data_IF_417124819336
#
_entry.id   IF_417124819336
#
_cell.length_a   1.000
_cell.length_b   1.000
_cell.length_c   1.000
_cell.angle_alpha   90.00
_cell.angle_beta   90.00
_cell.angle_gamma   90.00
#
_symmetry.space_group_name_H-M   'P 1'
#
loop_
_entity.id
_entity.type
_entity.pdbx_description
1 polymer ?
#
# COMPACT_ATOMS: atom_id res chain seq x y z
N UNK A 1 -33.80 10.95 44.92
CA UNK A 1 -33.11 11.41 43.80
C UNK A 1 -32.95 11.60 42.59
N UNK A 2 -33.40 12.40 41.68
CA UNK A 2 -33.65 11.67 40.28
C UNK A 2 -32.25 11.39 39.29
N UNK A 3 -32.13 10.23 38.71
CA UNK A 3 -30.99 10.37 37.65
C UNK A 3 -31.13 11.02 37.04
N UNK A 4 -30.10 11.95 37.23
CA UNK A 4 -29.38 12.68 35.97
C UNK A 4 -29.01 12.38 35.15
N UNK A 5 -30.49 12.45 33.78
CA UNK A 5 -29.85 11.43 32.35
C UNK A 5 -28.66 12.16 32.11
N UNK A 6 -28.10 12.03 31.39
CA UNK A 6 -26.45 12.19 30.65
C UNK A 6 -27.40 12.55 29.34
N UNK A 7 -26.76 14.07 29.11
CA UNK A 7 -27.27 14.32 27.84
C UNK A 7 -26.96 13.44 26.71
N UNK A 8 -28.06 13.43 25.60
CA UNK A 8 -28.05 12.32 24.83
C UNK A 8 -26.77 12.99 23.52
N UNK A 9 -26.04 12.41 22.93
CA UNK A 9 -24.73 13.31 21.85
C UNK A 9 -25.49 14.06 20.77
N UNK A 10 -26.56 14.07 20.67
CA UNK A 10 -27.31 14.80 19.51
C UNK A 10 -27.71 15.86 20.34
N UNK A 11 -27.97 16.43 21.93
CA UNK A 11 -28.25 17.59 22.41
C UNK A 11 -26.63 18.38 22.56
N UNK A 12 -25.89 17.58 22.43
CA UNK A 12 -24.32 18.28 22.52
C UNK A 12 -23.74 18.74 21.10
N UNK A 13 -23.66 18.45 19.99
CA UNK A 13 -23.05 18.29 18.81
C UNK A 13 -24.03 18.97 18.02
N UNK A 14 -23.66 19.85 17.12
CA UNK A 14 -23.99 20.48 16.06
C UNK A 14 -24.69 19.51 14.97
N UNK A 15 -25.78 19.59 14.32
CA UNK A 15 -26.29 18.56 13.18
C UNK A 15 -24.75 18.77 12.13
N UNK A 16 -23.81 19.70 11.56
CA UNK A 16 -23.18 20.04 10.78
C UNK A 16 -22.10 18.85 11.20
N UNK A 17 -21.71 19.03 12.38
CA UNK A 17 -20.34 17.87 12.91
C UNK A 17 -20.73 16.58 12.83
N UNK A 18 -22.74 16.20 13.15
CA UNK A 18 -22.98 14.92 13.05
C UNK A 18 -23.08 13.98 11.84
N UNK A 19 -22.88 15.39 10.95
CA UNK A 19 -22.76 14.78 9.33
C UNK A 19 -21.47 14.94 9.01
N UNK A 20 -20.45 15.45 9.54
CA UNK A 20 -19.41 14.85 9.11
C UNK A 20 -19.03 13.63 10.19
N UNK A 21 -19.68 13.30 11.12
CA UNK A 21 -19.00 11.95 11.55
C UNK A 21 -19.41 10.99 10.94
N UNK A 22 -20.85 11.20 10.60
CA UNK A 22 -21.59 10.08 9.71
C UNK A 22 -21.05 9.89 8.27
N UNK A 23 -20.63 11.18 7.63
CA UNK A 23 -19.21 10.74 6.30
C UNK A 23 -18.29 10.08 6.77
N UNK A 24 -18.09 10.27 7.81
CA UNK A 24 -16.14 9.61 8.54
C UNK A 24 -16.80 8.09 8.92
N UNK A 25 -17.45 8.02 9.24
CA UNK A 25 -18.39 6.41 9.35
C UNK A 25 -18.24 5.35 8.24
N UNK A 26 -19.15 6.22 7.52
CA UNK A 26 -19.68 5.63 6.37
C UNK A 26 -17.82 5.29 4.83
N UNK A 27 -16.90 5.71 5.80
CA UNK A 27 -15.72 5.98 5.32
C UNK A 27 -15.41 4.59 5.88
N UNK A 28 -15.24 4.04 7.18
CA UNK A 28 -14.96 2.94 7.48
C UNK A 28 -15.83 1.55 7.56
N UNK A 29 -16.86 2.10 7.54
CA UNK A 29 -18.15 0.95 7.47
C UNK A 29 -18.92 1.53 6.30
N UNK A 30 -18.85 0.73 5.68
CA UNK A 30 -20.31 1.11 4.18
C UNK A 30 -21.48 0.85 4.60
N UNK A 31 -21.87 -0.14 5.71
CA UNK A 31 -23.22 -0.02 5.94
C UNK A 31 -23.23 0.76 7.15
N UNK A 32 -22.68 1.56 7.55
CA UNK A 32 -22.96 2.75 8.51
C UNK A 32 -23.98 3.37 8.22
N UNK A 33 -24.10 4.24 7.01
CA UNK A 33 -25.48 5.05 6.76
C UNK A 33 -27.07 4.54 7.25
N UNK A 34 -26.76 3.66 6.77
CA UNK A 34 -28.31 2.11 6.86
C UNK A 34 -28.24 2.23 9.26
N UNK A 35 -27.40 1.80 9.64
CA UNK A 35 -27.00 1.55 11.14
C UNK A 35 -27.57 3.09 11.59
N UNK A 36 -26.79 3.80 11.23
CA UNK A 36 -27.02 5.13 11.91
C UNK A 36 -28.30 5.53 11.96
N UNK A 37 -28.82 5.58 10.46
CA UNK A 37 -30.39 5.89 10.30
C UNK A 37 -31.09 5.25 11.22
N UNK A 38 -31.13 4.20 12.07
CA UNK A 38 -31.88 3.26 12.61
C UNK A 38 -31.85 4.04 13.97
N UNK A 39 -31.10 4.77 14.07
CA UNK A 39 -30.48 4.62 15.90
C UNK A 39 -32.29 6.08 16.31
N UNK A 40 -32.16 6.74 15.73
CA UNK A 40 -33.28 7.41 15.91
C UNK A 40 -34.02 8.57 15.13
N UNK A 41 -34.97 9.34 14.87
CA UNK A 41 -35.24 10.18 13.98
C UNK A 41 -34.24 11.20 13.24
N UNK A 42 -33.68 12.10 14.13
CA UNK A 42 -32.92 13.02 14.03
C UNK A 42 -31.63 12.53 12.89
N UNK A 43 -31.14 11.37 13.60
CA UNK A 43 -29.72 10.45 12.95
C UNK A 43 -30.30 10.44 11.31
N UNK A 44 -31.60 9.37 11.51
CA UNK A 44 -31.72 9.71 9.95
C UNK A 44 -32.46 10.78 9.03
N UNK A 45 -33.04 11.78 9.49
CA UNK A 45 -33.07 12.89 8.68
C UNK A 45 -31.51 13.27 8.63
N UNK A 46 -30.38 13.69 9.26
CA UNK A 46 -28.45 14.18 9.41
C UNK A 46 -28.60 13.30 8.16
N UNK A 47 -28.35 11.54 8.36
CA UNK A 47 -27.69 11.09 7.34
C UNK A 47 -28.36 11.19 5.82
N UNK A 48 -29.62 11.09 5.73
CA UNK A 48 -30.46 11.62 4.69
C UNK A 48 -29.66 12.49 3.59
N UNK A 49 -29.87 13.94 4.56
CA UNK A 49 -29.34 15.08 3.89
C UNK A 49 -27.77 15.02 3.50
N UNK A 50 -26.66 14.14 4.23
CA UNK A 50 -25.43 13.44 4.09
C UNK A 50 -25.37 13.09 2.56
N UNK A 51 -25.06 13.83 1.71
CA UNK A 51 -24.90 12.57 -0.01
C UNK A 51 -23.51 12.08 0.07
N UNK A 52 -22.44 12.22 1.01
CA UNK A 52 -21.23 11.86 1.20
C UNK A 52 -21.14 10.69 1.67
N UNK A 53 -22.05 10.30 2.68
CA UNK A 53 -22.40 9.34 3.38
C UNK A 53 -22.84 8.16 2.77
N UNK A 54 -23.33 8.37 1.37
CA UNK A 54 -23.90 7.66 0.59
C UNK A 54 -22.95 7.20 -0.55
N UNK A 55 -21.94 7.68 -0.91
CA UNK A 55 -21.13 7.94 -1.79
C UNK A 55 -19.64 6.67 -1.67
N UNK A 56 -19.50 5.95 -0.69
CA UNK A 56 -18.84 4.79 -0.64
C UNK A 56 -20.05 4.00 -0.74
N UNK A 57 -19.56 3.11 -1.56
CA UNK A 57 -20.37 1.81 -2.42
C UNK A 57 -18.87 0.11 -2.00
N UNK A 58 -19.37 -0.26 -1.26
CA UNK A 58 -18.15 -1.38 -0.96
C UNK A 58 -18.84 -2.63 -1.44
N UNK A 59 -18.66 -3.78 -1.91
CA UNK A 59 -18.93 -4.96 -2.42
C UNK A 59 -18.10 -6.08 -1.28
N UNK A 60 -18.71 -6.42 -0.29
CA UNK A 60 -18.13 -7.34 0.65
C UNK A 60 -17.91 -8.79 0.25
N UNK A 61 -17.36 -9.29 0.88
CA UNK A 61 -16.70 -11.05 0.76
C UNK A 61 -18.29 -11.87 0.83
N UNK A 62 -19.18 -11.44 1.52
CA UNK A 62 -20.39 -12.09 1.98
C UNK A 62 -21.37 -12.26 0.73
N UNK A 63 -22.97 -12.68 1.15
CA UNK A 63 -23.70 -11.84 -0.12
C UNK A 63 -23.77 -10.34 -0.45
N UNK A 64 -23.76 -10.46 -1.63
CA UNK A 64 -23.97 -8.97 -2.49
C UNK A 64 -25.08 -8.83 -1.94
N UNK A 65 -24.59 -7.00 -1.54
CA UNK A 65 -25.87 -6.35 -1.11
C UNK A 65 -27.00 -6.44 -2.88
N UNK A 66 -28.09 -6.34 -2.90
CA UNK A 66 -29.01 -6.19 -3.34
C UNK A 66 -28.78 -4.93 -4.61
N UNK A 67 -28.64 -5.38 -5.51
CA UNK A 67 -28.97 -4.06 -6.56
C UNK A 67 -29.77 -2.89 -6.07
N UNK A 68 -30.41 -3.10 -5.28
CA UNK A 68 -31.32 -2.40 -5.31
C UNK A 68 -31.08 -1.28 -4.56
N UNK A 69 -29.78 -2.08 -3.41
CA UNK A 69 -29.45 -0.92 -2.29
C UNK A 69 -28.47 -0.36 -2.56
N UNK A 70 -27.37 -1.42 -3.79
CA UNK A 70 -26.37 -0.05 -4.68
C UNK A 70 -26.99 0.81 -5.77
N UNK A 71 -28.69 0.98 -6.37
CA UNK A 71 -29.09 2.01 -6.69
C UNK A 71 -29.39 2.91 -5.97
N UNK A 72 -29.93 2.83 -4.32
CA UNK A 72 -30.20 3.36 -3.48
C UNK A 72 -29.29 4.53 -3.05
N UNK A 73 -28.18 3.85 -2.98
CA UNK A 73 -26.68 4.82 -2.69
C UNK A 73 -26.65 5.52 -3.37
N UNK A 74 -26.28 4.75 -4.82
CA UNK A 74 -26.43 5.68 -6.06
C UNK A 74 -27.41 7.46 -6.45
N UNK A 75 -28.44 6.93 -5.70
CA UNK A 75 -29.53 7.75 -6.06
C UNK A 75 -28.80 8.76 -4.61
N UNK A 76 -29.04 8.29 -3.67
CA UNK A 76 -28.63 9.39 -2.19
C UNK A 76 -27.16 10.21 -2.42
N UNK A 77 -26.49 9.40 -2.67
CA UNK A 77 -24.95 10.34 -2.82
C UNK A 77 -24.92 11.52 -3.87
N UNK A 78 -26.15 11.95 -4.40
CA UNK A 78 -26.53 12.58 -5.57
C UNK A 78 -25.62 12.68 -6.76
N UNK A 79 -24.81 14.10 -6.71
CA UNK A 79 -23.66 14.61 -7.06
C UNK A 79 -22.49 14.43 -6.65
N UNK A 80 -22.09 13.64 -5.26
CA UNK A 80 -21.19 14.01 -4.61
C UNK A 80 -19.95 12.66 -5.33
N UNK A 81 -18.75 12.61 -5.13
CA UNK A 81 -17.62 11.88 -5.17
C UNK A 81 -17.79 10.42 -5.11
N UNK A 82 -18.12 9.68 -6.14
CA UNK A 82 -18.24 8.09 -5.30
C UNK A 82 -17.00 6.95 -5.71
N UNK A 83 -16.67 6.55 -4.30
CA UNK A 83 -16.01 6.22 -3.88
C UNK A 83 -16.19 4.20 -4.14
N UNK A 84 -16.04 3.41 -4.55
CA UNK A 84 -16.12 2.29 -4.96
C UNK A 84 -14.98 1.17 -4.84
N UNK A 85 -15.39 0.14 -4.28
CA UNK A 85 -14.44 -0.62 -3.87
C UNK A 85 -15.12 -2.50 -3.65
N UNK A 86 -14.67 -3.34 -5.02
CA UNK A 86 -15.25 -4.40 -5.05
C UNK A 86 -14.54 -5.77 -5.10
N UNK A 87 -12.94 -5.51 -4.03
CA UNK A 87 -11.78 -6.37 -3.92
C UNK A 87 -12.34 -7.50 -3.69
N UNK A 88 -13.49 -7.59 -2.40
CA UNK A 88 -13.75 -8.67 -1.61
C UNK A 88 -15.03 -9.33 -2.27
N UNK A 89 -15.89 -8.89 -3.32
CA UNK A 89 -16.62 -9.25 -3.94
C UNK A 89 -16.48 -10.38 -5.04
N UNK A 90 -17.64 -11.65 -4.65
CA UNK A 90 -17.61 -11.96 -6.19
C UNK A 90 -18.32 -12.38 -7.57
N UNK A 91 -18.02 -13.60 -8.20
CA UNK A 91 -17.70 -12.62 -9.84
C UNK A 91 -19.17 -12.80 -10.82
N UNK A 92 -19.76 -13.12 -10.16
CA UNK A 92 -21.31 -13.32 -10.55
C UNK A 92 -22.15 -12.14 -11.26
N UNK A 93 -21.92 -11.03 -10.12
CA UNK A 93 -22.82 -9.77 -10.51
C UNK A 93 -21.86 -8.67 -10.73
N UNK A 94 -20.63 -8.41 -11.16
CA UNK A 94 -20.17 -7.58 -11.64
C UNK A 94 -20.55 -6.62 -12.88
N UNK A 95 -20.99 -7.61 -13.50
CA UNK A 95 -21.72 -7.14 -15.32
C UNK A 95 -22.86 -6.24 -14.92
N UNK A 96 -23.85 -6.46 -14.20
CA UNK A 96 -24.52 -5.61 -13.61
C UNK A 96 -24.50 -4.30 -12.70
N UNK A 97 -23.74 -4.68 -12.02
CA UNK A 97 -22.67 -3.28 -10.87
C UNK A 97 -22.22 -2.61 -11.90
N UNK A 98 -21.66 -2.87 -13.08
CA UNK A 98 -20.72 -2.28 -13.22
C UNK A 98 -21.67 -1.21 -15.03
N UNK A 99 -22.54 -2.34 -15.40
CA UNK A 99 -23.83 -1.80 -16.43
C UNK A 99 -24.38 -0.03 -15.38
N UNK A 100 -24.86 -0.27 -14.44
CA UNK A 100 -25.53 0.19 -13.24
C UNK A 100 -24.18 1.78 -13.23
N UNK A 101 -22.87 1.14 -13.09
CA UNK A 101 -22.00 2.29 -12.63
C UNK A 101 -21.54 3.15 -13.98
N UNK A 102 -21.90 2.95 -14.75
CA UNK A 102 -21.97 3.76 -16.17
C UNK A 102 -22.47 4.51 -16.56
N UNK A 103 -23.93 5.10 -15.66
CA UNK A 103 -24.12 6.27 -15.71
C UNK A 103 -23.56 7.26 -14.51
N UNK A 104 -22.68 6.90 -13.98
CA UNK A 104 -22.55 7.49 -12.68
C UNK A 104 -20.58 8.09 -13.11
N UNK A 105 -20.29 7.28 -14.34
CA UNK A 105 -18.65 6.99 -14.52
C UNK A 105 -17.86 8.78 -14.44
N UNK A 106 -18.56 9.90 -14.75
CA UNK A 106 -18.35 11.12 -14.48
C UNK A 106 -18.02 11.75 -12.75
N UNK A 107 -18.46 11.11 -12.20
CA UNK A 107 -18.18 11.61 -10.63
C UNK A 107 -17.50 10.32 -10.38
N UNK A 108 -16.80 9.06 -10.79
CA UNK A 108 -16.23 8.35 -9.93
C UNK A 108 -14.73 8.87 -9.27
N UNK A 109 -14.52 9.01 -8.27
CA UNK A 109 -13.21 9.27 -7.98
C UNK A 109 -12.28 8.26 -7.43
N UNK A 110 -12.50 7.36 -7.08
CA UNK A 110 -12.06 5.91 -6.36
C UNK A 110 -12.49 4.56 -7.21
N UNK A 111 -11.69 4.20 -7.50
CA UNK A 111 -12.08 2.44 -7.82
C UNK A 111 -11.18 1.83 -7.38
N UNK A 112 -11.60 0.88 -6.67
CA UNK A 112 -10.53 -0.57 -5.87
C UNK A 112 -11.27 -1.55 -6.84
N UNK A 113 -10.72 -2.89 -7.93
CA UNK A 113 -11.20 -3.87 -8.66
C UNK A 113 -11.15 -4.97 -7.76
N UNK A 114 -11.55 -6.73 -7.62
CA UNK A 114 -10.91 -7.58 -6.89
C UNK A 114 -10.35 -8.43 -8.25
N UNK A 115 -9.75 -9.76 -7.96
CA UNK A 115 -9.47 -10.55 -8.87
C UNK A 115 -11.12 -11.24 -9.97
N UNK A 116 -12.43 -11.47 -9.23
CA UNK A 116 -13.07 -11.66 -9.90
C UNK A 116 -13.78 -10.80 -11.09
N UNK A 117 -13.19 -9.81 -11.28
CA UNK A 117 -13.84 -8.31 -12.22
C UNK A 117 -13.93 -8.82 -13.70
N UNK A 118 -12.86 -9.44 -14.41
CA UNK A 118 -12.38 -9.99 -15.31
C UNK A 118 -13.17 -10.09 -16.65
N UNK A 119 -14.32 -10.73 -15.81
CA UNK A 119 -15.49 -11.08 -17.11
C UNK A 119 -16.62 -10.12 -17.14
N UNK A 120 -16.64 -9.10 -16.49
CA UNK A 120 -17.69 -7.91 -17.17
C UNK A 120 -16.79 -6.56 -16.70
N UNK A 121 -17.95 -5.64 -17.30
CA UNK A 121 -17.53 -4.25 -17.47
C UNK A 121 -16.21 -3.90 -18.24
N UNK A 122 -15.88 -4.45 -19.31
CA UNK A 122 -14.90 -4.00 -20.43
C UNK A 122 -15.24 -2.80 -21.26
N UNK A 123 -16.59 -2.48 -21.19
CA UNK A 123 -17.37 -1.44 -21.56
C UNK A 123 -17.12 -0.16 -20.65
N UNK A 124 -17.46 -0.15 -19.66
CA UNK A 124 -17.27 0.49 -18.91
C UNK A 124 -15.96 1.31 -18.29
N UNK A 125 -14.74 0.03 -18.78
CA UNK A 125 -13.11 0.67 -18.84
C UNK A 125 -12.73 1.47 -19.72
N UNK A 126 -13.68 1.47 -20.96
CA UNK A 126 -13.60 2.73 -22.01
C UNK A 126 -14.35 3.84 -22.05
N UNK A 127 -14.87 4.17 -20.80
CA UNK A 127 -15.78 5.31 -20.58
C UNK A 127 -14.40 6.68 -20.18
N UNK A 128 -15.03 7.51 -19.90
CA UNK A 128 -14.16 8.61 -19.27
C UNK A 128 -14.28 9.29 -17.87
N UNK A 129 -13.14 8.80 -17.23
CA UNK A 129 -13.02 9.31 -15.58
C UNK A 129 -12.78 10.23 -15.20
N UNK A 130 -12.94 11.86 -15.28
CA UNK A 130 -12.44 12.78 -15.44
C UNK A 130 -12.44 13.07 -13.71
N UNK A 131 -12.96 12.44 -13.02
CA UNK A 131 -13.16 12.57 -11.45
C UNK A 131 -11.69 11.81 -10.97
N UNK A 132 -11.14 10.79 -11.98
CA UNK A 132 -10.53 9.58 -11.51
C UNK A 132 -9.41 10.20 -10.15
N UNK A 133 -9.16 10.01 -8.97
CA UNK A 133 -8.20 10.13 -8.28
C UNK A 133 -7.40 8.80 -7.95
N UNK A 134 -7.80 7.83 -7.62
CA UNK A 134 -7.49 6.51 -7.24
C UNK A 134 -8.23 5.43 -7.84
N UNK A 135 -6.92 4.74 -8.72
CA UNK A 135 -7.43 3.36 -9.30
C UNK A 135 -6.42 2.44 -9.06
N UNK A 136 -7.04 1.13 -8.15
CA UNK A 136 -6.78 -0.23 -7.85
C UNK A 136 -7.16 -1.04 -8.56
N UNK A 137 -6.56 -2.12 -9.88
CA UNK A 137 -7.07 -3.00 -10.27
C UNK A 137 -5.99 -3.83 -9.88
N UNK A 138 -7.21 -5.50 -9.57
CA UNK A 138 -6.20 -6.22 -9.40
C UNK A 138 -5.91 -7.63 -10.79
N UNK A 139 -6.49 -6.50 -11.87
CA UNK A 139 -6.60 -7.41 -13.29
C UNK A 139 -6.39 -5.85 -14.33
N UNK A 140 -5.62 -6.71 -15.18
CA UNK A 140 -5.23 -5.27 -16.72
C UNK A 140 -6.56 -5.19 -17.19
N UNK A 141 -7.12 -3.88 -17.65
CA UNK A 141 -8.34 -3.56 -18.41
C UNK A 141 -7.59 -2.56 -19.59
N UNK A 142 -8.26 -3.03 -20.85
CA UNK A 142 -8.18 -1.86 -21.32
C UNK A 142 -9.25 -0.28 -21.37
N UNK A 143 -8.24 0.83 -20.78
CA UNK A 143 -8.89 1.82 -20.23
C UNK A 143 -7.74 2.90 -21.47
N UNK A 144 -8.65 3.73 -21.31
CA UNK A 144 -8.49 5.44 -21.87
C UNK A 144 -8.04 6.22 -21.02
N UNK A 145 -6.17 5.92 -20.83
CA UNK A 145 -5.58 6.32 -19.97
C UNK A 145 -5.51 8.08 -19.85
N UNK A 146 -5.55 8.67 -20.99
CA UNK A 146 -5.87 10.08 -20.98
C UNK A 146 -7.13 10.41 -20.58
N UNK A 147 -8.23 10.08 -20.22
CA UNK A 147 -9.71 10.07 -19.62
C UNK A 147 -9.49 10.16 -18.79
N UNK A 148 -8.30 10.33 -17.14
CA UNK A 148 -8.48 10.47 -16.01
C UNK A 148 -7.01 11.31 -15.64
N UNK A 149 -7.61 12.79 -15.79
CA UNK A 149 -6.73 13.53 -15.96
C UNK A 149 -6.59 14.04 -14.22
N UNK A 150 -7.19 13.43 -13.41
CA UNK A 150 -7.06 13.77 -12.15
C UNK A 150 -6.41 12.93 -11.27
N UNK A 151 -6.14 11.48 -12.11
CA UNK A 151 -5.09 10.71 -11.34
C UNK A 151 -3.97 10.70 -10.46
N UNK A 152 -4.16 10.26 -9.44
CA UNK A 152 -2.70 10.25 -8.44
C UNK A 152 -2.41 9.30 -7.51
N UNK A 153 -3.15 8.30 -7.84
CA UNK A 153 -2.82 7.00 -7.48
C UNK A 153 -3.29 5.53 -8.46
N UNK A 154 -2.14 4.77 -9.05
CA UNK A 154 -2.45 3.98 -9.18
C UNK A 154 -2.12 2.44 -9.06
N UNK A 155 -3.21 1.76 -8.75
CA UNK A 155 -2.02 0.31 -8.53
C UNK A 155 -2.57 -0.68 -9.34
N UNK A 156 -1.82 -1.45 -9.91
CA UNK A 156 -2.09 -2.38 -10.92
C UNK A 156 -1.30 -3.78 -10.67
N UNK A 157 -2.16 -4.79 -10.13
CA UNK A 157 -1.72 -6.08 -10.14
C UNK A 157 -1.77 -7.44 -10.88
N UNK A 158 -1.31 -7.72 -12.30
CA UNK A 158 -1.60 -9.06 -12.64
C UNK A 158 -0.34 -9.98 -12.41
N UNK A 159 -1.16 -11.52 -12.74
CA UNK A 159 -0.63 -12.27 -12.22
C UNK A 159 -0.40 -13.17 -13.32
N UNK A 160 -0.93 -12.23 -14.89
CA UNK A 160 -0.73 -13.46 -15.83
C UNK A 160 0.14 -12.43 -16.80
N UNK A 161 0.69 -11.15 -16.39
CA UNK A 161 2.14 -10.31 -17.25
C UNK A 161 2.05 -10.64 -18.74
N UNK A 162 1.02 -10.32 -19.73
CA UNK A 162 1.47 -9.98 -20.56
C UNK A 162 0.70 -8.94 -20.92
N UNK A 163 0.94 -7.60 -20.21
CA UNK A 163 0.37 -6.61 -20.97
C UNK A 163 1.33 -5.45 -20.59
N UNK A 164 1.58 -4.70 -21.69
CA UNK A 164 2.41 -3.27 -21.12
C UNK A 164 1.39 -2.26 -20.50
N UNK A 165 1.63 -1.51 -19.39
CA UNK A 165 1.27 -0.41 -19.18
C UNK A 165 2.07 0.94 -19.56
N UNK A 166 1.14 1.45 -20.88
CA UNK A 166 1.51 2.31 -21.24
C UNK A 166 1.88 3.82 -19.96
N UNK A 167 2.79 4.32 -19.04
CA UNK A 167 2.75 4.80 -18.31
C UNK A 167 2.98 6.11 -18.64
N UNK A 168 3.36 6.52 -19.94
CA UNK A 168 3.51 7.51 -20.81
C UNK A 168 2.36 8.16 -21.02
N UNK A 169 1.11 7.85 -20.99
CA UNK A 169 -0.45 8.59 -21.12
C UNK A 169 -0.91 8.96 -19.94
N UNK A 170 -0.75 8.73 -18.75
CA UNK A 170 -0.80 9.17 -17.34
C UNK A 170 -0.86 10.37 -16.80
N UNK A 171 -1.58 11.07 -16.31
CA UNK A 171 -1.00 11.87 -15.38
C UNK A 171 0.27 11.87 -14.71
N UNK A 172 0.69 13.09 -13.81
CA UNK A 172 1.29 12.87 -12.98
C UNK A 172 1.25 12.36 -11.52
N UNK A 173 1.33 11.23 -11.29
CA UNK A 173 1.12 10.10 -10.35
C UNK A 173 1.79 10.75 -9.00
N UNK A 174 1.15 10.41 -8.09
CA UNK A 174 2.11 10.38 -6.50
C UNK A 174 2.37 9.54 -5.86
N UNK A 175 1.48 8.00 -6.13
CA UNK A 175 1.47 6.78 -5.87
C UNK A 175 1.33 5.99 -7.17
N UNK A 176 2.52 5.12 -7.71
CA UNK A 176 2.38 4.04 -8.37
C UNK A 176 3.07 3.04 -7.30
N UNK A 177 1.73 1.69 -7.61
CA UNK A 177 2.38 0.18 -7.53
C UNK A 177 1.72 -0.91 -8.46
N UNK A 178 2.92 -1.04 -8.69
CA UNK A 178 3.18 -2.13 -10.30
C UNK A 178 3.24 -3.64 -9.36
N UNK A 179 2.36 -4.47 -9.68
CA UNK A 179 3.12 -5.99 -9.54
C UNK A 179 2.40 -6.95 -10.87
N UNK A 180 3.67 -7.68 -10.96
CA UNK A 180 3.24 -8.80 -11.72
C UNK A 180 3.34 -8.04 -13.91
N UNK A 181 3.32 -7.09 -14.07
CA UNK A 181 3.09 -6.53 -14.94
C UNK A 181 4.67 -5.67 -15.71
N UNK A 182 4.65 -5.67 -17.42
CA UNK A 182 5.40 -4.91 -18.65
C UNK A 182 5.26 -3.36 -18.10
N UNK A 183 6.11 -2.74 -17.56
CA UNK A 183 5.71 -1.23 -17.86
C UNK A 183 6.72 -0.11 -18.58
N UNK A 184 6.36 0.66 -19.71
CA UNK A 184 7.00 1.53 -20.69
C UNK A 184 7.32 2.58 -19.76
N UNK A 185 8.60 3.04 -19.91
CA UNK A 185 9.17 4.24 -18.67
C UNK A 185 8.59 5.01 -17.35
N UNK A 186 8.63 4.03 -16.32
CA UNK A 186 8.57 4.93 -14.98
C UNK A 186 8.90 6.04 -14.90
N UNK A 187 10.10 6.58 -15.63
CA UNK A 187 10.75 7.87 -15.63
C UNK A 187 9.83 9.34 -15.90
N UNK A 188 9.15 9.24 -16.57
CA UNK A 188 8.36 10.28 -16.86
C UNK A 188 7.33 11.19 -15.78
N UNK A 189 6.75 9.79 -14.72
CA UNK A 189 6.46 10.01 -13.37
C UNK A 189 7.48 10.63 -12.15
N UNK A 190 9.01 10.57 -12.65
CA UNK A 190 9.61 10.75 -11.37
C UNK A 190 9.94 11.93 -10.66
N UNK A 191 9.43 13.23 -11.06
CA UNK A 191 9.26 14.38 -10.80
C UNK A 191 7.81 14.22 -9.61
N UNK A 192 6.91 13.98 -9.32
CA UNK A 192 5.81 14.28 -8.51
C UNK A 192 6.11 12.44 -8.08
N UNK A 193 6.12 11.70 -8.14
CA UNK A 193 6.18 10.47 -6.94
C UNK A 193 6.60 10.30 -6.06
N UNK A 194 5.62 10.30 -4.81
CA UNK A 194 6.32 10.22 -3.02
C UNK A 194 6.27 8.80 -3.10
N UNK A 195 5.33 7.79 -3.58
CA UNK A 195 5.82 6.37 -3.20
C UNK A 195 5.77 5.51 -4.75
N UNK A 196 6.91 4.90 -4.59
CA UNK A 196 6.54 3.57 -5.34
C UNK A 196 7.44 2.33 -5.12
N UNK A 197 6.21 1.58 -5.67
CA UNK A 197 6.01 0.14 -5.73
C UNK A 197 6.24 -1.07 -6.25
N UNK A 198 7.44 -1.69 -7.12
CA UNK A 198 7.54 -2.33 -8.08
C UNK A 198 7.93 -3.61 -7.36
N UNK A 199 6.78 -5.04 -7.75
CA UNK A 199 6.70 -6.46 -7.62
C UNK A 199 6.96 -7.29 -8.80
N UNK A 200 7.85 -7.93 -9.25
CA UNK A 200 8.10 -8.89 -10.72
C UNK A 200 7.84 -7.81 -11.83
N UNK A 201 8.15 -6.61 -12.17
CA UNK A 201 7.66 -5.96 -12.92
C UNK A 201 9.10 -6.24 -14.28
N UNK A 202 8.56 -6.00 -15.25
CA UNK A 202 9.73 -5.85 -16.55
C UNK A 202 9.78 -4.40 -16.81
N UNK A 203 11.22 -3.96 -16.87
CA UNK A 203 11.09 -2.67 -17.96
C UNK A 203 11.15 -2.81 -18.94
N UNK A 204 10.29 -2.16 -20.41
CA UNK A 204 10.51 -2.39 -21.67
C UNK A 204 11.42 -1.57 -21.65
N UNK A 205 12.20 -0.69 -21.55
CA UNK A 205 12.87 0.41 -21.83
C UNK A 205 14.47 0.65 -21.06
N UNK A 206 15.37 0.49 -21.65
CA UNK A 206 16.51 0.12 -21.15
C UNK A 206 16.83 1.67 -20.10
N UNK A 207 17.36 1.68 -18.89
CA UNK A 207 17.28 2.66 -18.51
C UNK A 207 19.00 3.12 -18.42
N UNK A 208 18.80 4.48 -19.21
CA UNK A 208 20.35 4.92 -19.49
C UNK A 208 20.63 6.00 -18.57
N UNK A 209 21.83 5.73 -17.62
CA UNK A 209 21.58 6.96 -16.84
C UNK A 209 20.74 7.44 -15.42
N UNK A 210 21.33 8.25 -14.75
CA UNK A 210 20.24 8.22 -12.87
C UNK A 210 19.33 8.66 -13.57
N UNK A 211 17.81 7.86 -12.81
CA UNK A 211 17.14 9.05 -12.86
C UNK A 211 16.72 9.72 -11.20
N UNK A 212 16.48 10.77 -11.49
CA UNK A 212 16.16 11.55 -10.50
C UNK A 212 14.58 11.41 -9.58
N UNK A 213 14.28 11.12 -8.10
CA UNK A 213 13.11 10.86 -7.98
C UNK A 213 12.99 12.02 -6.69
N UNK A 214 13.12 13.42 -7.19
CA UNK A 214 12.99 14.41 -5.86
C UNK A 214 11.84 14.60 -4.93
N UNK A 215 10.89 14.23 -5.04
CA UNK A 215 9.96 13.73 -4.21
C UNK A 215 10.00 12.53 -3.54
N UNK A 216 10.74 11.30 -3.76
CA UNK A 216 10.04 10.29 -3.24
C UNK A 216 10.52 9.68 -1.93
N UNK A 217 9.77 9.59 -0.78
CA UNK A 217 9.91 8.95 0.10
C UNK A 217 9.72 8.07 0.29
N UNK A 218 9.21 7.22 -0.29
CA UNK A 218 8.91 4.94 -0.43
C UNK A 218 9.42 4.82 -1.57
N UNK A 219 10.17 3.72 -1.50
CA UNK A 219 10.08 3.00 -2.67
C UNK A 219 10.76 1.55 -2.09
N UNK A 220 9.99 0.58 -2.73
CA UNK A 220 9.83 -0.90 -2.57
C UNK A 220 10.29 -1.68 -4.27
N UNK A 221 11.21 -2.55 -4.08
CA UNK A 221 11.29 -3.39 -5.19
C UNK A 221 11.50 -4.64 -4.42
N UNK A 222 11.05 -5.46 -5.70
CA UNK A 222 10.94 -7.15 -5.49
C UNK A 222 10.86 -7.55 -6.69
N UNK A 223 12.10 -8.43 -7.15
CA UNK A 223 11.95 -9.04 -8.91
C UNK A 223 12.32 -7.92 -9.38
N UNK A 224 12.72 -6.71 -9.59
CA UNK A 224 12.94 -5.78 -10.09
C UNK A 224 14.47 -5.49 -10.79
N UNK A 225 14.91 -6.17 -11.87
CA UNK A 225 16.39 -6.09 -12.63
C UNK A 225 16.54 -4.57 -13.36
N UNK A 226 17.51 -3.73 -12.66
CA UNK A 226 18.25 -2.64 -13.86
C UNK A 226 17.79 -1.24 -13.40
N UNK A 227 16.58 -1.56 -12.17
CA UNK A 227 16.13 -0.30 -11.82
C UNK A 227 17.05 0.53 -11.05
N UNK A 228 17.50 -0.18 -9.63
CA UNK A 228 18.10 0.61 -8.44
C UNK A 228 19.34 1.17 -8.70
N UNK A 229 20.45 0.51 -9.46
CA UNK A 229 21.16 1.53 -9.89
C UNK A 229 21.77 3.21 -10.63
N UNK A 230 20.00 3.13 -10.96
CA UNK A 230 19.63 4.57 -11.67
C UNK A 230 18.74 4.90 -10.94
N UNK A 231 18.60 5.00 -10.10
CA UNK A 231 18.09 5.91 -8.93
C UNK A 231 18.58 6.76 -7.75
N UNK A 232 17.95 7.71 -8.06
CA UNK A 232 18.75 9.20 -7.32
C UNK A 232 17.22 9.95 -6.66
N UNK A 233 17.17 9.65 -5.22
CA UNK A 233 16.53 10.03 -4.61
C UNK A 233 16.65 10.65 -3.14
N UNK A 234 16.42 11.25 -3.01
CA UNK A 234 17.24 12.42 -1.84
C UNK A 234 16.45 13.11 -0.54
N UNK A 235 15.12 12.72 -0.89
CA UNK A 235 14.26 12.35 0.26
C UNK A 235 14.05 10.82 0.85
N UNK A 236 14.58 9.99 0.20
CA UNK A 236 13.89 8.41 0.20
C UNK A 236 13.97 8.27 1.99
N UNK A 237 13.04 8.07 2.43
CA UNK A 237 12.93 7.32 4.24
C UNK A 237 13.30 6.53 4.32
N UNK A 238 12.18 5.69 3.54
CA UNK A 238 11.64 4.31 3.52
C UNK A 238 12.04 3.20 2.11
N UNK A 239 12.96 2.25 2.26
CA UNK A 239 13.29 1.43 1.16
C UNK A 239 13.11 0.14 1.23
N UNK A 240 12.44 -0.74 0.77
CA UNK A 240 12.36 -2.18 0.53
C UNK A 240 12.99 -2.54 -0.72
N UNK A 241 13.70 -4.08 -0.40
CA UNK A 241 13.90 -4.32 -1.52
C UNK A 241 13.80 -6.36 -1.26
N UNK A 242 13.35 -6.75 -2.02
CA UNK A 242 13.53 -8.43 -2.11
C UNK A 242 14.03 -9.01 -3.49
N UNK A 243 13.85 -10.69 -3.42
CA UNK A 243 14.32 -11.13 -4.91
C UNK A 243 15.54 -11.10 -4.99
N UNK A 244 15.57 -11.16 -6.31
CA UNK A 244 17.17 -11.64 -6.87
C UNK A 244 18.43 -10.16 -7.25
N UNK A 245 17.10 -9.02 -7.00
CA UNK A 245 17.94 -7.43 -6.54
C UNK A 245 18.67 -7.74 -5.62
N UNK A 246 18.69 -8.22 -4.52
CA UNK A 246 19.23 -8.21 -3.07
C UNK A 246 20.71 -8.25 -3.39
N UNK A 247 21.02 -6.98 -3.53
CA UNK A 247 22.79 -7.12 -3.42
C UNK A 247 23.35 -6.00 -4.80
N UNK A 248 22.44 -5.50 -5.31
CA UNK A 248 22.56 -4.75 -6.40
C UNK A 248 23.02 -3.48 -5.63
N UNK A 249 24.62 -2.74 -6.01
CA UNK A 249 24.51 -1.50 -5.07
C UNK A 249 23.88 -0.55 -5.61
N UNK A 250 23.39 0.65 -4.91
CA UNK A 250 23.27 2.06 -5.59
C UNK A 250 24.28 2.92 -6.02
N UNK A 251 24.15 3.69 -7.18
CA UNK A 251 25.54 4.43 -7.44
C UNK A 251 25.62 5.72 -6.63
N UNK A 252 24.63 6.07 -6.07
CA UNK A 252 24.34 7.69 -5.44
C UNK A 252 23.85 7.33 -3.92
N UNK A 253 24.41 7.45 -2.85
CA UNK A 253 24.09 7.42 -1.28
C UNK A 253 22.76 7.86 -1.56
N UNK A 254 22.02 6.86 -0.36
CA UNK A 254 20.57 8.19 0.43
C UNK A 254 20.52 8.33 1.53
N UNK A 255 21.31 9.79 1.50
CA UNK A 255 21.28 10.14 2.96
C UNK A 255 20.24 10.15 4.02
N UNK A 256 19.44 10.63 3.28
CA UNK A 256 17.76 10.30 4.46
C UNK A 256 16.95 9.30 4.56
N UNK A 257 18.01 8.14 4.12
CA UNK A 257 17.26 6.80 4.68
C UNK A 257 16.74 6.45 5.85
N UNK A 258 15.50 6.17 6.38
CA UNK A 258 15.48 5.99 8.27
C UNK A 258 15.09 4.77 8.18
N UNK A 259 14.29 3.82 7.15
CA UNK A 259 14.40 2.70 7.17
C UNK A 259 14.53 1.77 6.13
N UNK A 260 15.02 0.65 6.37
CA UNK A 260 16.14 0.04 5.28
C UNK A 260 15.29 -1.51 5.63
N UNK A 261 14.62 -2.58 4.73
CA UNK A 261 13.90 -3.22 4.85
C UNK A 261 14.33 -4.40 3.27
N UNK A 262 15.32 -5.75 3.96
CA UNK A 262 15.20 -6.36 3.13
C UNK A 262 14.42 -7.79 3.01
N UNK A 263 13.72 -8.53 1.72
CA UNK A 263 13.03 -9.64 1.53
C UNK A 263 13.69 -10.37 0.67
N UNK A 264 14.27 -11.97 1.64
CA UNK A 264 15.43 -12.45 0.29
C UNK A 264 15.20 -13.21 0.39
N UNK A 265 15.62 -14.52 -0.86
CA UNK A 265 15.31 -15.47 -1.40
C UNK A 265 16.30 -16.48 -1.16
N UNK A 266 16.72 -17.47 -0.93
CA UNK A 266 17.93 -18.39 -0.58
C UNK A 266 18.97 -18.51 -1.30
N UNK A 267 19.04 -17.66 -2.20
CA UNK A 267 20.51 -18.01 -3.48
C UNK A 267 21.34 -17.40 -3.03
N UNK A 268 21.52 -15.70 -2.76
CA UNK A 268 22.55 -14.87 -2.24
C UNK A 268 22.59 -14.88 -0.51
N UNK A 269 23.85 -14.65 -0.19
CA UNK A 269 24.37 -14.32 1.30
C UNK A 269 24.06 -12.94 1.92
N UNK A 270 23.34 -12.30 2.50
CA UNK A 270 23.01 -10.70 2.87
C UNK A 270 24.58 -10.08 3.74
N UNK A 271 24.87 -9.68 3.29
CA UNK A 271 26.22 -9.10 3.59
C UNK A 271 26.03 -7.61 4.30
N UNK A 272 25.60 -7.18 6.00
CA UNK A 272 25.43 -5.74 6.38
C UNK A 272 26.42 -4.94 5.72
N UNK A 273 27.62 -4.96 5.84
CA UNK A 273 28.83 -4.05 5.25
C UNK A 273 28.33 -3.19 4.21
N UNK A 274 27.70 -4.15 3.36
CA UNK A 274 27.48 -3.26 1.88
C UNK A 274 26.48 -2.12 1.97
N UNK A 275 25.06 -3.13 2.89
CA UNK A 275 24.10 -2.02 3.41
C UNK A 275 25.03 -0.60 4.01
N UNK A 276 25.43 -1.23 4.95
CA UNK A 276 26.02 0.62 5.85
C UNK A 276 26.96 1.13 4.50
N UNK A 277 27.85 0.66 3.72
CA UNK A 277 28.34 1.53 2.62
C UNK A 277 27.09 2.10 1.93
N UNK A 278 26.03 1.63 1.90
CA UNK A 278 24.65 2.74 0.76
C UNK A 278 23.91 3.04 1.69
N UNK A 279 24.42 3.16 2.77
CA UNK A 279 22.96 3.22 3.57
C UNK A 279 23.31 3.80 5.23
N UNK A 280 24.65 4.72 5.53
CA UNK A 280 25.10 4.57 6.92
C UNK A 280 24.28 5.07 8.02
N UNK A 281 23.55 5.75 7.76
CA UNK A 281 22.16 6.49 8.72
C UNK A 281 20.83 5.82 8.84
N UNK A 282 20.49 4.70 8.74
CA UNK A 282 19.15 3.79 9.06
C UNK A 282 19.03 3.45 10.27
N UNK A 283 17.66 4.02 10.81
CA UNK A 283 17.47 3.82 12.24
C UNK A 283 16.85 2.67 12.53
N UNK A 284 15.78 2.22 11.26
CA UNK A 284 15.06 0.81 11.23
C UNK A 284 15.76 -0.52 10.08
N UNK A 285 16.12 -1.26 10.52
CA UNK A 285 16.27 -2.33 9.90
C UNK A 285 15.44 -3.44 10.26
N UNK A 286 14.87 -3.98 8.71
CA UNK A 286 14.00 -5.07 8.91
C UNK A 286 14.68 -6.45 7.98
N UNK A 287 15.17 -7.51 8.72
CA UNK A 287 15.74 -8.43 7.34
C UNK A 287 14.43 -9.76 7.56
N UNK A 288 13.66 -10.12 6.63
CA UNK A 288 12.98 -11.08 6.47
C UNK A 288 14.08 -12.01 5.02
N UNK A 289 14.15 -13.55 5.89
CA UNK A 289 14.68 -14.59 4.84
C UNK A 289 14.60 -15.80 5.84
N UNK A 290 15.18 -16.96 5.28
CA UNK A 290 15.43 -17.89 6.03
C UNK A 290 16.41 -17.98 7.43
N UNK A 291 16.16 -18.47 8.74
CA UNK A 291 16.60 -18.43 9.28
C UNK A 291 18.04 -18.57 9.38
N UNK A 292 18.88 -19.33 8.69
CA UNK A 292 20.09 -19.19 8.58
C UNK A 292 20.44 -17.85 7.72
N UNK A 293 19.91 -17.47 7.50
CA UNK A 293 20.69 -16.28 6.71
C UNK A 293 20.38 -15.19 7.21
N UNK A 294 18.98 -15.35 8.36
CA UNK A 294 18.61 -14.11 9.53
C UNK A 294 20.20 -14.04 10.41
N UNK A 295 20.92 -15.37 10.69
CA UNK A 295 21.74 -15.90 11.80
C UNK A 295 23.24 -15.24 11.10
N UNK A 296 23.20 -15.56 10.39
CA UNK A 296 24.25 -14.41 9.09
C UNK A 296 24.52 -13.43 9.38
N UNK A 297 23.29 -13.00 9.00
CA UNK A 297 23.06 -11.46 9.01
C UNK A 297 23.59 -10.44 10.48
N UNK A 298 22.69 -11.11 11.27
CA UNK A 298 22.65 -10.78 12.90
C UNK A 298 24.13 -10.99 13.91
N UNK A 299 24.58 -12.36 12.95
CA UNK A 299 26.39 -12.61 13.72
C UNK A 299 27.07 -11.64 13.09
N UNK A 300 27.00 -11.05 11.77
CA UNK A 300 27.92 -10.55 11.02
C UNK A 300 27.87 -8.61 11.75
N UNK A 301 26.26 -8.62 12.37
CA UNK A 301 26.00 -7.04 12.85
C UNK A 301 26.45 -7.40 14.34
N UNK A 302 26.44 -8.61 14.68
CA UNK A 302 27.43 -8.54 16.36
C UNK A 302 28.60 -8.78 16.52
N UNK A 303 29.16 -8.66 15.39
CA UNK A 303 30.97 -9.10 15.04
C UNK A 303 31.37 -7.62 14.45
N UNK A 304 30.37 -6.96 13.81
CA UNK A 304 31.41 -5.12 13.13
C UNK A 304 29.67 -4.01 13.96
N UNK A 305 30.07 -4.53 15.34
CA UNK A 305 29.66 -3.22 16.31
C UNK A 305 29.29 -1.58 15.29
N UNK A 306 30.16 -1.18 15.02
CA UNK A 306 30.20 0.03 13.93
C UNK A 306 29.55 0.24 13.04
N UNK A 307 28.93 -0.92 12.83
CA UNK A 307 28.18 -0.89 11.26
C UNK A 307 26.70 -0.28 12.03
N UNK A 308 25.98 0.64 11.23
CA UNK A 308 24.73 1.66 11.50
C UNK A 308 24.60 1.89 12.81
N UNK A 309 25.26 2.82 13.08
CA UNK A 309 26.26 3.75 14.25
C UNK A 309 24.35 4.25 14.89
N UNK A 310 23.46 5.11 14.23
CA UNK A 310 22.27 5.26 13.81
C UNK A 310 20.93 4.16 14.98
N UNK A 311 21.36 3.08 14.53
CA UNK A 311 20.51 1.71 14.54
C UNK A 311 19.93 1.40 15.65
N UNK A 312 18.29 1.84 15.67
CA UNK A 312 17.62 1.91 16.64
C UNK A 312 16.22 0.88 17.03
N UNK A 313 16.13 0.04 15.56
CA UNK A 313 15.28 -0.93 15.68
C UNK A 313 15.95 -2.14 14.87
N UNK A 314 15.49 -3.53 15.32
CA UNK A 314 16.38 -4.07 14.83
C UNK A 314 14.50 -5.27 14.24
N UNK A 315 14.36 -5.55 13.55
CA UNK A 315 12.86 -6.33 13.34
C UNK A 315 12.90 -7.40 12.06
N UNK A 316 12.92 -8.99 12.14
CA UNK A 316 13.14 -10.01 12.10
C UNK A 316 12.09 -10.82 11.62
N UNK A 317 11.65 -11.39 10.63
CA UNK A 317 10.68 -12.43 10.02
C UNK A 317 11.18 -13.41 9.19
N UNK A 318 10.32 -14.49 9.56
CA UNK A 318 10.50 -15.64 8.18
C UNK A 318 9.77 -15.46 6.96
N UNK A 319 10.08 -15.06 5.64
CA UNK A 319 9.87 -15.21 3.96
C UNK A 319 8.48 -15.89 4.42
N UNK A 320 8.22 -17.16 4.21
CA UNK A 320 7.18 -17.74 4.55
C UNK A 320 5.47 -17.39 4.83
N UNK A 321 5.91 -16.05 5.44
CA UNK A 321 4.60 -15.68 6.30
C UNK A 321 3.79 -16.45 7.13
N UNK A 322 4.15 -17.64 7.07
CA UNK A 322 2.93 -19.31 7.22
C UNK A 322 3.26 -18.81 9.62
N UNK A 323 4.80 -18.59 9.62
CA UNK A 323 4.55 -18.48 11.05
C UNK A 323 5.60 -17.44 11.65
N UNK A 324 4.67 -16.29 12.34
CA UNK A 324 5.52 -15.49 12.66
C UNK A 324 6.47 -15.48 13.90
N UNK A 325 6.74 -17.00 14.34
CA UNK A 325 7.76 -17.38 15.47
C UNK A 325 9.10 -17.93 14.88
N UNK A 326 9.47 -16.71 15.45
CA UNK A 326 10.95 -17.16 15.21
C UNK A 326 11.37 -18.22 16.11
N UNK A 327 12.11 -19.14 15.67
CA UNK A 327 12.84 -20.22 16.31
C UNK A 327 13.54 -19.51 17.71
N UNK A 328 13.49 -20.29 19.04
CA UNK A 328 13.41 -19.35 20.16
C UNK A 328 15.69 -18.93 20.21
N UNK A 329 15.88 -20.28 19.80
CA UNK A 329 17.51 -20.36 19.32
C UNK A 329 17.83 -18.55 18.50
N UNK A 330 17.37 -18.41 17.31
CA UNK A 330 17.47 -17.21 16.96
C UNK A 330 17.30 -15.87 17.59
N UNK A 331 15.89 -15.80 18.44
CA UNK A 331 15.62 -14.62 19.30
C UNK A 331 16.70 -14.96 20.74
N UNK A 332 17.18 -15.75 21.00
CA UNK A 332 18.24 -15.69 22.03
C UNK A 332 19.23 -14.85 21.25
N UNK A 333 19.45 -15.04 20.45
CA UNK A 333 21.10 -14.54 19.69
C UNK A 333 20.70 -12.90 18.96
N UNK A 334 19.96 -12.70 18.64
CA UNK A 334 19.13 -11.21 19.00
C UNK A 334 19.10 -10.18 19.74
N UNK A 335 18.84 -11.14 20.89
CA UNK A 335 18.66 -10.53 22.06
C UNK A 335 20.44 -10.39 22.26
N UNK A 336 20.80 -11.33 22.66
CA UNK A 336 22.44 -11.45 22.66
C UNK A 336 23.22 -10.11 22.27
N UNK A 337 22.56 -10.39 20.93
CA UNK A 337 23.50 -9.11 19.58
C UNK A 337 23.22 -7.90 20.42
N UNK A 338 21.76 -7.24 20.37
CA UNK A 338 21.22 -5.99 20.95
C UNK A 338 21.81 -5.83 22.43
N UNK A 339 21.84 -6.78 23.35
CA UNK A 339 22.76 -6.69 24.54
C UNK A 339 24.03 -6.03 24.31
N UNK A 340 24.26 -6.95 23.40
CA UNK A 340 26.11 -6.65 23.55
C UNK A 340 26.52 -5.30 22.48
N UNK A 341 25.76 -4.99 21.86
CA UNK A 341 25.68 -3.43 21.03
C UNK A 341 25.44 -2.58 21.75
N UNK A 342 24.12 -2.79 22.89
CA UNK A 342 24.08 -1.49 23.55
C UNK A 342 25.18 -1.24 24.82
N UNK A 343 25.54 -2.61 25.25
CA UNK A 343 26.84 -2.11 26.30
C UNK A 343 28.08 -1.76 25.18
N UNK A 344 28.63 -1.81 23.95
CA UNK A 344 29.49 -1.21 23.65
C UNK A 344 29.22 0.38 23.13
N UNK A 345 27.90 0.72 22.84
CA UNK A 345 27.72 2.22 22.24
C UNK A 345 26.87 2.64 23.25
N UNK A 346 26.78 2.53 24.99
CA UNK A 346 26.02 2.92 25.64
C UNK A 346 26.51 4.53 26.30
N UNK A 347 26.18 5.65 25.72
CA UNK A 347 26.94 6.68 26.34
C UNK A 347 25.44 7.02 26.54
N UNK A 348 24.30 6.77 27.11
CA UNK A 348 23.04 7.37 26.96
C UNK A 348 21.64 7.56 25.99
N UNK A 349 22.10 7.98 24.67
CA UNK A 349 21.25 8.68 24.21
C UNK A 349 20.41 7.14 22.87
N UNK A 350 21.34 6.29 22.65
CA UNK A 350 20.21 5.67 21.80
C UNK A 350 19.88 4.09 22.22
N UNK A 351 19.08 3.76 22.37
CA UNK A 351 19.37 2.04 22.69
C UNK A 351 18.49 1.80 21.68
N UNK A 352 19.33 -0.02 21.50
CA UNK A 352 18.46 -0.87 20.33
C UNK A 352 17.67 -1.16 20.87
N UNK A 353 16.32 -1.84 20.35
CA UNK A 353 15.34 -2.41 20.58
C UNK A 353 15.09 -3.47 19.44
N UNK A 354 14.66 -4.89 19.99
CA UNK A 354 14.11 -5.60 19.13
C UNK A 354 12.97 -5.77 19.02
N UNK A 355 12.24 -5.49 17.90
CA UNK A 355 10.36 -5.82 17.35
C UNK A 355 10.32 -7.06 17.01
N UNK A 356 9.78 -8.38 17.38
CA UNK A 356 9.01 -9.19 16.73
C UNK A 356 8.38 -8.35 15.85
N UNK A 357 8.00 -8.83 14.76
CA UNK A 357 7.50 -8.28 13.65
C UNK A 357 5.86 -8.64 13.31
N UNK A 358 5.00 -7.82 13.68
CA UNK A 358 3.27 -8.09 13.37
C UNK A 358 3.99 -8.00 12.01
N UNK A 359 3.32 -8.96 10.76
CA UNK A 359 2.87 -8.74 9.57
C UNK A 359 3.35 -7.17 8.92
N UNK A 360 4.56 -7.18 8.06
CA UNK A 360 4.40 -5.85 7.05
C UNK A 360 3.31 -6.52 6.11
N UNK A 361 2.12 -5.01 6.19
CA UNK A 361 1.60 -5.47 5.47
C UNK A 361 1.83 -4.53 3.78
N UNK A 362 3.14 -5.45 3.94
CA UNK A 362 3.75 -5.29 2.09
C UNK A 362 2.14 -5.76 2.13
N UNK A 363 1.66 -5.22 0.26
CA UNK A 363 0.89 -5.73 -0.31
C UNK A 363 1.56 -7.33 -0.69
N UNK A 364 1.69 -8.49 -0.28
CA UNK A 364 2.23 -9.56 -0.66
C UNK A 364 1.14 -10.37 -1.23
N UNK A 365 1.18 -9.87 -2.60
CA UNK A 365 0.61 -10.81 -3.71
C UNK A 365 0.78 -12.17 -3.54
N UNK A 366 1.31 -12.86 -2.46
CA UNK A 366 1.32 -14.06 -2.27
C UNK A 366 0.46 -14.89 -2.77
N UNK A 367 0.42 -15.39 -3.71
CA UNK A 367 -0.52 -16.07 -4.94
C UNK A 367 0.59 -17.79 -4.26
N UNK A 368 0.45 -18.32 -3.19
CA UNK A 368 0.41 -19.58 -3.45
C UNK A 368 0.73 -20.52 -4.57
N UNK A 369 2.33 -20.86 -4.52
CA UNK A 369 1.97 -21.61 -6.16
C UNK A 369 1.59 -22.96 -5.14
N UNK A 370 0.61 -23.29 -6.07
CA UNK A 370 -0.19 -24.42 -5.73
C UNK A 370 0.43 -25.34 -7.53
#
# INVERSE_FOLDING_TARGET
MDPVLSPVIHEILPTEIMGVIFEEHAILEWEAPTIDGRVCRLWRQIILNAPRAWAHIEIPEGPMPSMGEVRLRLHRSGTAPLHIDTRAGRWSAYQELYELLSDHHTRIASLRTGYGSQYGGQSFFEEDFPCMRLLDLAHWYPMRWASMPKLQSLRIGDRRLRMVVPLSELAPLKMLVLSGVKCTSVLRHSQSLTKLMLSDVSLVEAISGPVIFPSLTYLSLFDVKGLKPHVNAPRLETYHEGGDIVGESFDISLPSLVEYAVCHTPTSSLDPARWHQSFPNIKRLAIRADEPVILSSITSLANRPHLFPALQTISVGNIDGRSYEIHEEVRGRIESMVLARNEAYYNGDVMLYFESVAPFQVPIFFGTRK
#
